data_IF_882206457617
#
_entry.id   IF_882206457617
#
_cell.length_a   1.000
_cell.length_b   1.000
_cell.length_c   1.000
_cell.angle_alpha   90.00
_cell.angle_beta   90.00
_cell.angle_gamma   90.00
#
_symmetry.space_group_name_H-M   'P 1'
#
loop_
_entity.id
_entity.type
_entity.pdbx_description
1 polymer ?
#
# COMPACT_ATOMS: atom_id res chain seq x y z
N UNK A 1 12.59 1.84 12.74
CA UNK A 1 12.27 3.28 13.12
C UNK A 1 11.08 3.04 13.72
N UNK A 2 10.94 3.58 14.52
CA UNK A 2 9.11 3.99 15.64
C UNK A 2 8.88 5.40 15.14
N UNK A 3 7.57 5.51 14.62
CA UNK A 3 6.84 6.54 14.93
C UNK A 3 5.81 6.47 16.26
N UNK A 4 5.29 6.98 16.61
CA UNK A 4 4.48 7.20 18.07
C UNK A 4 3.90 8.78 18.35
N UNK A 5 2.46 8.79 18.87
CA UNK A 5 2.22 9.91 19.65
C UNK A 5 2.88 11.03 20.17
N UNK A 6 3.20 12.19 20.27
CA UNK A 6 3.95 13.16 20.92
C UNK A 6 3.05 13.77 21.96
N UNK A 7 3.49 13.82 22.99
CA UNK A 7 3.01 15.06 23.77
C UNK A 7 3.61 16.64 23.63
N UNK A 8 2.96 17.42 23.30
CA UNK A 8 3.32 18.75 23.32
C UNK A 8 3.43 19.24 22.10
N UNK A 9 3.52 20.28 21.37
CA UNK A 9 3.63 21.22 20.06
C UNK A 9 4.53 20.56 19.63
N UNK A 10 6.01 19.98 19.64
CA UNK A 10 7.07 20.13 18.75
C UNK A 10 6.99 18.72 18.67
N UNK A 11 7.54 18.23 17.41
CA UNK A 11 8.09 16.86 17.18
C UNK A 11 9.43 16.78 17.61
N UNK A 12 9.60 15.04 18.36
CA UNK A 12 10.73 14.97 18.94
C UNK A 12 11.04 13.78 18.40
N UNK A 13 12.84 14.07 18.10
CA UNK A 13 13.52 12.92 17.57
C UNK A 13 14.31 12.81 18.31
N UNK A 14 14.50 11.42 18.89
CA UNK A 14 15.61 10.71 19.66
C UNK A 14 16.15 9.46 18.55
N UNK A 15 17.45 9.70 18.70
CA UNK A 15 18.76 8.76 17.69
C UNK A 15 19.54 8.28 18.39
N UNK A 16 19.39 6.66 18.58
CA UNK A 16 20.42 5.85 18.58
C UNK A 16 21.35 5.66 18.07
N UNK A 17 22.94 5.41 17.80
CA UNK A 17 23.44 5.12 16.46
C UNK A 17 24.53 4.02 17.33
N UNK A 18 24.31 3.09 16.30
CA UNK A 18 24.52 1.37 16.73
C UNK A 18 26.03 0.78 16.00
N UNK A 19 26.41 -0.21 15.94
CA UNK A 19 27.21 -0.88 15.13
C UNK A 19 28.98 -0.39 15.64
N UNK A 20 30.07 -1.16 15.19
CA UNK A 20 31.09 -0.91 15.33
C UNK A 20 31.77 0.54 14.81
N UNK A 21 31.06 0.85 13.56
CA UNK A 21 31.15 2.00 13.12
C UNK A 21 30.27 3.56 13.44
N UNK A 22 29.93 3.44 14.69
CA UNK A 22 28.30 4.06 15.11
C UNK A 22 29.05 5.61 14.79
N UNK A 23 30.18 5.58 15.38
CA UNK A 23 31.08 6.93 15.66
C UNK A 23 30.89 7.72 14.26
N UNK A 24 31.23 7.12 13.22
CA UNK A 24 31.63 7.27 11.86
C UNK A 24 29.93 8.14 11.41
N UNK A 25 28.70 8.17 11.82
CA UNK A 25 27.25 8.54 11.44
C UNK A 25 27.25 10.28 11.73
N UNK A 26 26.88 10.69 10.66
CA UNK A 26 26.91 12.06 10.65
C UNK A 26 25.24 12.62 10.34
N UNK A 27 24.95 13.81 11.64
CA UNK A 27 23.84 13.71 12.04
C UNK A 27 23.95 15.05 11.54
N UNK A 28 22.92 15.69 10.59
CA UNK A 28 22.47 17.07 10.17
C UNK A 28 21.38 17.38 10.73
N UNK A 29 21.10 18.60 10.95
CA UNK A 29 19.61 19.11 10.97
C UNK A 29 19.67 20.77 10.51
N UNK A 30 18.63 21.09 9.98
CA UNK A 30 18.30 22.38 9.76
C UNK A 30 17.27 22.44 8.83
N UNK A 31 16.90 23.80 7.96
CA UNK A 31 15.80 23.43 6.52
C UNK A 31 16.39 22.67 5.58
N UNK A 32 16.07 21.97 5.32
CA UNK A 32 16.24 20.99 3.94
C UNK A 32 14.71 21.99 2.26
N UNK A 33 14.75 22.34 1.95
CA UNK A 33 13.64 23.27 0.53
C UNK A 33 12.41 23.51 1.27
N UNK A 34 12.94 24.60 2.43
CA UNK A 34 11.56 24.76 3.62
C UNK A 34 11.01 24.18 4.32
N UNK A 35 11.80 22.90 4.87
CA UNK A 35 11.32 21.72 5.34
C UNK A 35 12.39 21.56 6.60
N UNK A 36 12.01 21.82 8.05
CA UNK A 36 12.81 21.38 9.00
C UNK A 36 13.17 20.09 9.34
N UNK A 37 14.39 19.52 8.80
CA UNK A 37 14.87 18.12 8.71
C UNK A 37 15.97 17.62 9.55
N UNK A 38 15.98 16.52 9.79
CA UNK A 38 17.23 15.48 10.63
C UNK A 38 17.25 14.36 9.88
N UNK A 39 18.86 14.23 9.25
CA UNK A 39 19.39 13.38 8.24
C UNK A 39 20.68 12.80 8.84
N UNK A 40 20.69 11.02 8.91
CA UNK A 40 21.54 10.33 9.26
C UNK A 40 22.80 10.13 7.65
N UNK A 41 23.47 10.71 8.22
CA UNK A 41 24.18 10.58 6.66
C UNK A 41 25.56 9.46 6.59
N UNK A 42 25.68 9.02 6.11
CA UNK A 42 26.48 7.42 5.95
C UNK A 42 27.78 8.18 5.15
N UNK A 43 28.89 8.05 5.57
CA UNK A 43 29.74 8.83 4.85
C UNK A 43 30.55 7.49 3.75
N UNK A 44 30.24 6.21 3.74
CA UNK A 44 30.51 5.28 2.93
C UNK A 44 29.62 4.67 1.72
N UNK A 45 29.86 4.34 0.69
CA UNK A 45 29.72 3.85 -0.37
C UNK A 45 29.27 2.42 -0.03
N UNK A 46 29.64 1.46 0.54
CA UNK A 46 29.62 0.26 1.03
C UNK A 46 28.80 -0.09 2.70
N UNK A 47 27.82 -0.24 2.79
CA UNK A 47 26.61 -0.31 3.79
C UNK A 47 26.92 -1.46 4.42
N UNK A 48 27.13 -2.16 5.76
CA UNK A 48 26.47 -3.21 6.33
C UNK A 48 25.69 -3.41 7.41
N UNK A 49 24.22 -4.04 6.56
CA UNK A 49 23.41 -4.20 7.31
C UNK A 49 22.46 -5.01 7.46
N UNK A 50 23.25 -6.09 8.96
CA UNK A 50 23.11 -7.66 9.25
C UNK A 50 21.72 -7.59 9.02
N UNK A 51 20.74 -7.42 9.41
CA UNK A 51 19.12 -7.52 9.66
C UNK A 51 19.12 -7.43 8.40
N UNK A 52 19.08 -6.95 7.00
CA UNK A 52 18.55 -7.22 5.74
C UNK A 52 18.87 -8.54 5.15
N UNK A 53 19.97 -9.74 6.15
CA UNK A 53 19.89 -10.71 6.18
C UNK A 53 20.99 -11.63 4.96
N UNK A 54 21.89 -12.48 5.16
CA UNK A 54 22.75 -12.85 4.25
C UNK A 54 22.41 -13.01 2.64
N UNK A 55 23.00 -12.90 2.17
CA UNK A 55 23.14 -12.33 0.12
C UNK A 55 22.12 -11.49 0.04
N UNK A 56 21.25 -10.84 0.75
CA UNK A 56 20.42 -9.34 0.63
C UNK A 56 21.56 -8.30 0.06
N UNK A 57 20.68 -7.42 -0.73
CA UNK A 57 21.35 -6.40 -0.99
C UNK A 57 20.67 -5.29 -1.42
N UNK A 58 20.74 -4.20 -1.50
CA UNK A 58 20.02 -2.79 -2.22
C UNK A 58 21.10 -2.00 -2.44
N UNK A 59 20.81 -1.03 -3.41
CA UNK A 59 21.37 0.11 -4.10
C UNK A 59 20.52 1.29 -4.57
N UNK A 60 20.71 2.38 -3.57
CA UNK A 60 20.41 3.95 -3.61
C UNK A 60 21.36 4.96 -4.54
N UNK A 61 20.53 5.76 -4.95
CA UNK A 61 21.33 7.09 -5.19
C UNK A 61 21.32 7.89 -3.95
N UNK A 62 21.99 8.21 -3.78
CA UNK A 62 22.24 9.31 -2.32
C UNK A 62 23.07 10.56 -2.56
N UNK A 63 22.56 11.73 -2.31
CA UNK A 63 23.02 13.09 -2.49
C UNK A 63 23.98 13.38 -1.57
N UNK A 64 25.01 13.99 -1.27
CA UNK A 64 25.81 14.41 -0.21
C UNK A 64 25.23 15.19 1.16
N UNK A 65 23.98 15.33 0.61
CA UNK A 65 23.41 15.92 1.90
C UNK A 65 22.45 15.04 2.60
N UNK A 66 22.39 13.79 2.13
CA UNK A 66 22.13 12.28 2.92
C UNK A 66 20.63 12.36 1.89
N UNK A 67 20.21 13.00 1.22
CA UNK A 67 19.00 12.76 0.58
C UNK A 67 18.92 11.12 -0.44
N UNK A 68 17.46 10.71 -0.84
CA UNK A 68 17.69 9.73 -1.59
C UNK A 68 16.51 9.75 -2.23
N UNK A 69 15.73 8.87 -3.00
CA UNK A 69 14.02 8.63 -2.78
C UNK A 69 13.31 10.11 -3.37
N UNK A 70 13.68 11.01 -3.62
CA UNK A 70 13.12 11.83 -3.72
C UNK A 70 12.06 12.28 -4.89
N UNK A 71 10.51 11.91 -4.69
CA UNK A 71 9.51 11.89 -5.66
C UNK A 71 9.21 13.33 -6.11
N UNK A 72 9.61 14.48 -5.77
CA UNK A 72 9.23 15.96 -6.49
C UNK A 72 11.03 15.88 -7.35
N UNK A 73 11.31 14.85 -7.21
CA UNK A 73 12.63 15.12 -8.79
C UNK A 73 12.21 14.19 -9.91
N UNK A 74 11.06 13.55 -9.92
CA UNK A 74 10.44 12.87 -11.30
C UNK A 74 9.94 14.30 -11.96
N UNK A 75 11.01 14.79 -12.37
CA UNK A 75 10.53 15.91 -13.43
C UNK A 75 9.23 15.09 -14.56
N UNK A 76 8.97 15.89 -15.25
CA UNK A 76 7.38 15.19 -16.17
C UNK A 76 8.06 14.56 -17.32
N UNK A 77 9.52 13.80 -17.01
CA UNK A 77 9.73 12.99 -17.81
C UNK A 77 10.34 11.61 -17.50
N UNK A 78 9.92 11.22 -16.25
CA UNK A 78 10.32 9.92 -15.75
C UNK A 78 11.98 9.50 -15.96
N UNK A 79 12.91 10.28 -16.00
CA UNK A 79 14.19 10.19 -15.74
C UNK A 79 14.69 10.53 -14.15
N UNK A 80 15.16 9.34 -13.49
CA UNK A 80 16.19 10.14 -12.27
C UNK A 80 17.13 11.12 -13.27
N UNK A 81 17.67 12.15 -11.91
CA UNK A 81 18.65 12.94 -11.81
C UNK A 81 19.96 12.09 -11.49
N UNK A 82 21.20 12.24 -12.71
CA UNK A 82 22.29 10.98 -12.56
C UNK A 82 23.13 12.25 -11.07
N UNK A 83 22.21 12.58 -10.41
CA UNK A 83 23.04 12.83 -9.00
C UNK A 83 23.16 12.15 -7.93
N UNK A 84 23.68 12.23 -7.42
CA UNK A 84 24.24 11.22 -6.10
C UNK A 84 25.18 10.25 -6.19
N UNK A 85 25.74 9.65 -5.16
CA UNK A 85 26.79 8.21 -5.08
C UNK A 85 26.09 7.50 -5.14
N UNK A 86 26.05 5.89 -5.74
CA UNK A 86 25.78 4.46 -5.36
C UNK A 86 26.25 3.85 -4.54
N UNK A 87 25.39 4.20 -3.68
CA UNK A 87 25.26 3.36 -2.22
C UNK A 87 24.94 2.14 -2.04
N UNK A 88 25.55 1.41 -1.72
CA UNK A 88 25.36 -0.51 -1.57
C UNK A 88 24.93 -0.74 0.00
N UNK A 89 23.86 -1.15 0.26
CA UNK A 89 23.78 -1.82 1.40
C UNK A 89 23.43 -3.19 1.33
N UNK A 90 23.84 -3.83 2.40
CA UNK A 90 24.45 -5.49 2.13
C UNK A 90 24.35 -5.74 3.12
N UNK A 91 23.57 -6.88 3.79
CA UNK A 91 23.42 -8.06 4.62
C UNK A 91 24.80 -8.98 5.80
N UNK A 92 25.73 -8.84 4.45
CA UNK A 92 26.71 -9.09 4.90
C UNK A 92 28.19 -8.84 3.33
N UNK A 93 29.30 -8.92 4.71
CA UNK A 93 30.51 -8.46 3.20
C UNK A 93 31.40 -7.40 4.44
N UNK A 94 32.42 -6.57 3.68
CA UNK A 94 32.73 -5.54 3.83
C UNK A 94 32.30 -4.11 3.33
N UNK A 95 32.28 -3.20 4.86
CA UNK A 95 31.54 -1.94 4.59
C UNK A 95 31.91 -1.37 5.67
N UNK A 96 31.13 0.01 5.91
CA UNK A 96 30.44 0.51 7.11
C UNK A 96 29.15 -0.34 7.86
N UNK A 97 29.53 -0.98 9.00
CA UNK A 97 29.01 -1.14 9.69
C UNK A 97 28.37 -0.51 10.67
N UNK A 98 27.68 0.16 10.38
CA UNK A 98 26.66 1.35 11.28
C UNK A 98 25.22 1.28 11.04
N UNK A 99 24.29 1.63 12.28
CA UNK A 99 22.79 1.48 11.58
C UNK A 99 22.05 3.03 13.05
N UNK A 100 20.98 3.74 12.38
CA UNK A 100 21.05 4.58 13.04
C UNK A 100 19.33 4.07 14.29
N UNK A 101 19.06 4.01 15.26
CA UNK A 101 17.56 3.54 15.62
C UNK A 101 16.89 5.24 16.15
N UNK A 102 15.73 5.06 15.34
CA UNK A 102 15.18 6.56 15.34
C UNK A 102 13.37 6.05 15.85
N UNK A 103 13.51 7.48 17.15
CA UNK A 103 11.90 7.36 17.33
C UNK A 103 11.75 8.91 17.44
N UNK A 104 10.43 8.85 16.99
CA UNK A 104 9.84 10.27 16.46
C UNK A 104 8.49 10.21 16.83
N UNK A 105 8.61 11.60 18.47
CA UNK A 105 7.48 11.70 18.99
C UNK A 105 6.66 12.40 18.07
N UNK A 106 4.85 12.21 17.33
CA UNK A 106 4.63 13.45 17.01
C UNK A 106 3.44 13.91 17.65
N UNK A 107 3.20 15.50 17.92
CA UNK A 107 2.04 15.74 18.20
C UNK A 107 0.94 15.96 17.42
N UNK A 108 -0.33 15.68 17.34
CA UNK A 108 -1.83 15.62 17.19
C UNK A 108 -1.75 16.80 16.04
N UNK A 109 -2.14 16.84 14.54
CA UNK A 109 -2.19 17.17 14.22
C UNK A 109 -1.25 18.21 12.89
N UNK A 110 0.38 17.01 13.11
CA UNK A 110 1.59 17.39 12.19
C UNK A 110 1.60 16.32 11.07
N UNK A 111 2.24 17.01 10.05
CA UNK A 111 2.35 16.67 9.26
C UNK A 111 4.13 15.92 8.86
N UNK A 112 4.21 15.02 9.16
CA UNK A 112 5.65 14.75 8.95
C UNK A 112 5.95 13.58 7.79
N UNK A 113 7.13 13.59 7.19
CA UNK A 113 7.57 12.68 6.38
C UNK A 113 8.54 12.04 6.46
N UNK A 114 9.10 11.09 6.50
CA UNK A 114 9.90 9.54 6.98
C UNK A 114 10.86 9.33 5.50
N UNK A 115 12.05 9.03 5.26
CA UNK A 115 12.87 7.87 4.42
C UNK A 115 13.65 7.72 5.26
N UNK A 116 13.40 6.05 4.99
CA UNK A 116 14.10 4.61 5.12
C UNK A 116 14.79 4.06 4.18
N UNK A 117 15.78 4.01 4.45
CA UNK A 117 17.07 3.25 3.01
C UNK A 117 16.70 1.58 3.36
N UNK A 118 16.81 1.05 4.36
CA UNK A 118 16.45 -0.08 5.06
C UNK A 118 16.28 -0.22 6.47
N UNK A 119 15.48 -1.63 6.75
CA UNK A 119 15.18 -2.08 8.16
C UNK A 119 13.63 -2.19 8.27
N UNK A 120 12.91 -1.56 9.03
CA UNK A 120 11.84 -1.64 9.58
C UNK A 120 10.86 -0.08 9.86
N UNK A 121 9.67 -0.21 10.07
CA UNK A 121 9.22 0.87 10.08
C UNK A 121 7.94 0.72 11.18
N UNK A 122 7.92 1.13 11.88
CA UNK A 122 6.59 1.10 13.11
C UNK A 122 6.12 2.43 13.16
N UNK A 123 4.76 2.62 12.83
CA UNK A 123 4.00 4.01 13.22
C UNK A 123 2.68 3.35 13.99
N UNK A 124 2.51 4.16 15.28
CA UNK A 124 1.58 3.62 16.41
C UNK A 124 0.54 4.72 16.81
N UNK A 125 -0.26 5.08 16.85
CA UNK A 125 -1.58 5.70 17.44
C UNK A 125 -0.85 7.28 17.18
N UNK A 126 -0.40 7.57 15.87
CA UNK A 126 -0.07 9.03 15.28
C UNK A 126 -1.67 9.41 15.07
N UNK A 127 -1.69 10.86 15.19
CA UNK A 127 -2.66 11.78 14.97
C UNK A 127 -2.29 12.90 14.11
N UNK A 128 -2.28 12.99 12.57
CA UNK A 128 -1.83 13.63 11.80
C UNK A 128 -1.53 13.10 10.36
N UNK A 129 -0.45 13.88 9.33
CA UNK A 129 -0.71 13.74 8.16
C UNK A 129 0.76 13.03 8.22
N UNK A 130 1.12 11.46 7.72
CA UNK A 130 2.19 10.65 7.91
C UNK A 130 2.67 10.06 6.59
N UNK A 131 3.60 10.14 5.70
CA UNK A 131 4.34 10.23 4.93
C UNK A 131 5.55 9.05 5.11
N UNK A 132 5.01 7.91 4.78
CA UNK A 132 6.73 7.05 5.11
C UNK A 132 7.38 6.65 3.73
N UNK A 133 8.32 6.89 3.22
CA UNK A 133 9.04 6.16 1.82
C UNK A 133 10.28 6.35 2.34
N UNK A 134 10.30 4.34 1.78
CA UNK A 134 11.24 3.18 2.06
C UNK A 134 11.68 2.65 1.06
N UNK A 135 13.17 2.53 0.77
CA UNK A 135 13.46 1.61 -0.41
C UNK A 135 13.52 0.39 0.02
N UNK A 136 13.59 -0.34 0.92
CA UNK A 136 13.51 -1.56 1.34
C UNK A 136 13.71 -2.36 2.73
N UNK A 137 12.41 -1.71 3.10
CA UNK A 137 11.97 -2.39 4.61
C UNK A 137 10.14 -2.43 4.59
N UNK A 138 9.85 -3.53 5.80
CA UNK A 138 8.37 -3.36 6.05
C UNK A 138 8.13 -2.46 6.90
N UNK A 139 6.84 -2.32 6.72
CA UNK A 139 5.98 -1.46 7.37
C UNK A 139 4.93 -1.74 7.87
N UNK A 140 4.78 -1.23 8.84
CA UNK A 140 3.83 -1.46 9.90
C UNK A 140 3.13 -0.72 10.61
N UNK A 141 1.70 -0.10 10.68
CA UNK A 141 1.26 1.13 11.02
C UNK A 141 0.00 0.48 11.66
N UNK A 142 -0.21 1.14 12.72
CA UNK A 142 -0.99 0.80 13.98
C UNK A 142 -2.18 2.34 14.45
N UNK A 143 -3.61 2.02 14.44
CA UNK A 143 -4.49 3.02 15.26
C UNK A 143 -3.86 4.15 14.47
N UNK A 144 -4.02 5.03 13.32
CA UNK A 144 -3.54 5.89 12.28
C UNK A 144 -5.13 6.63 12.44
N UNK A 145 -4.74 8.44 12.49
CA UNK A 145 -5.65 9.07 12.87
C UNK A 145 -5.08 10.05 11.21
N UNK A 146 -5.80 10.70 10.29
CA UNK A 146 -5.55 11.79 9.23
C UNK A 146 -5.17 10.51 7.77
N UNK A 147 -4.29 11.22 7.52
CA UNK A 147 -3.58 11.16 5.80
C UNK A 147 -2.63 9.54 6.48
N UNK A 148 -2.45 8.38 5.79
CA UNK A 148 -1.66 8.02 5.90
C UNK A 148 -1.00 7.81 4.09
N UNK A 149 0.24 7.96 3.92
CA UNK A 149 0.79 7.27 2.72
C UNK A 149 2.35 6.55 3.14
N UNK A 150 1.78 5.30 2.71
CA UNK A 150 3.25 4.24 2.71
C UNK A 150 3.39 4.46 1.36
N UNK A 151 5.19 4.56 0.97
CA UNK A 151 5.86 3.83 -0.46
C UNK A 151 7.00 2.80 0.01
N UNK A 152 6.90 2.05 -0.37
CA UNK A 152 8.01 0.82 -0.41
C UNK A 152 8.34 0.31 -1.48
N UNK A 153 9.64 0.75 -1.62
CA UNK A 153 9.86 -0.33 -2.83
C UNK A 153 10.11 -1.61 -2.94
N UNK A 154 10.29 -2.27 -1.91
CA UNK A 154 10.48 -3.58 -1.78
C UNK A 154 10.03 -4.22 -0.19
N UNK A 155 9.81 -4.76 0.20
CA UNK A 155 8.90 -4.99 1.88
C UNK A 155 7.16 -4.90 2.08
N UNK A 156 6.51 -6.19 3.11
CA UNK A 156 5.67 -6.05 3.10
C UNK A 156 4.87 -5.04 4.27
N UNK A 157 3.52 -3.76 3.25
CA UNK A 157 2.70 -3.07 4.01
C UNK A 157 1.41 -3.46 4.90
N UNK A 158 1.48 -3.20 6.61
CA UNK A 158 0.70 -3.85 7.53
C UNK A 158 -0.55 -3.14 8.28
N UNK A 159 -1.46 -2.37 8.09
CA UNK A 159 -1.93 -1.61 8.63
C UNK A 159 -3.05 -2.02 9.13
N UNK A 160 -3.24 -1.62 10.30
CA UNK A 160 -4.40 -1.85 11.72
C UNK A 160 -4.99 -0.89 11.51
N UNK A 161 -6.47 -0.68 11.89
CA UNK A 161 -6.94 0.24 12.80
C UNK A 161 -7.06 1.80 12.53
N UNK A 162 -7.47 2.45 10.79
CA UNK A 162 -7.28 3.54 10.78
C UNK A 162 -8.05 4.04 10.56
N UNK A 163 -8.39 6.02 10.61
CA UNK A 163 -9.38 6.33 10.51
C UNK A 163 -9.01 7.87 9.48
N UNK A 164 -9.31 7.87 8.40
CA UNK A 164 -8.63 8.87 7.00
C UNK A 164 -8.03 8.34 5.67
N UNK A 165 -7.58 9.33 5.39
CA UNK A 165 -7.35 8.92 3.81
C UNK A 165 -6.07 7.92 3.95
N UNK A 166 -6.24 6.67 3.38
CA UNK A 166 -5.10 5.85 2.71
C UNK A 166 -4.17 5.48 1.90
N UNK A 167 -3.39 5.39 1.53
CA UNK A 167 -2.52 4.79 0.77
C UNK A 167 -1.28 4.22 0.82
N UNK A 168 -1.43 3.34 0.04
CA UNK A 168 -0.17 2.18 0.45
C UNK A 168 0.02 1.77 -1.07
N UNK A 169 1.48 1.63 -1.41
CA UNK A 169 2.20 1.20 -2.44
C UNK A 169 3.16 0.60 -2.29
N UNK A 170 3.34 -0.66 -2.60
CA UNK A 170 4.20 -1.44 -2.52
C UNK A 170 5.20 -2.02 -4.24
N UNK A 171 6.56 -1.99 -4.34
CA UNK A 171 7.19 -2.49 -5.71
C UNK A 171 7.21 -3.90 -5.69
N UNK A 172 7.01 -4.47 -4.60
CA UNK A 172 6.98 -6.22 -4.01
C UNK A 172 6.69 -6.13 -2.77
N UNK A 173 5.93 -7.06 -2.29
CA UNK A 173 5.58 -7.31 -1.02
C UNK A 173 3.74 -7.33 -0.72
N UNK A 174 3.75 -8.16 -0.03
CA UNK A 174 2.17 -7.86 0.38
C UNK A 174 1.70 -6.79 0.88
N UNK A 175 0.45 -6.40 0.63
CA UNK A 175 -0.31 -5.76 1.36
C UNK A 175 -1.31 -6.09 2.22
N UNK A 176 -1.29 -5.91 3.43
CA UNK A 176 -2.61 -6.37 4.24
C UNK A 176 -3.22 -5.21 5.27
N UNK A 177 -4.46 -5.08 5.26
CA UNK A 177 -5.41 -3.85 5.33
C UNK A 177 -6.37 -4.29 6.49
N UNK A 178 -6.50 -3.84 7.94
CA UNK A 178 -7.52 -4.29 8.95
C UNK A 178 -8.12 -3.21 9.23
N UNK A 179 -9.86 -3.00 10.01
CA UNK A 179 -10.48 -1.96 10.20
C UNK A 179 -9.73 -0.76 10.14
N UNK A 180 -9.73 -0.41 8.31
CA UNK A 180 -10.04 1.27 7.76
C UNK A 180 -11.54 2.20 7.85
N UNK A 181 -11.44 2.91 7.97
CA UNK A 181 -12.60 4.39 7.98
C UNK A 181 -12.19 5.28 7.41
N UNK A 182 -12.85 5.97 6.05
CA UNK A 182 -12.17 7.49 5.96
C UNK A 182 -13.09 7.25 4.26
N UNK A 183 -12.66 8.13 3.38
CA UNK A 183 -12.91 8.62 2.32
C UNK A 183 -12.41 8.20 0.97
N UNK A 184 -11.08 7.45 1.23
CA UNK A 184 -10.51 7.12 0.13
C UNK A 184 -9.19 5.86 0.59
N UNK A 185 -9.62 4.70 0.02
CA UNK A 185 -8.57 3.43 0.49
C UNK A 185 -7.56 3.22 -0.86
N UNK A 186 -6.74 3.24 -0.94
CA UNK A 186 -6.06 2.94 -2.48
C UNK A 186 -4.90 2.00 -1.86
N UNK A 187 -4.82 1.06 -1.99
CA UNK A 187 -3.43 -0.30 -2.47
C UNK A 187 -2.65 -0.57 -3.64
N UNK A 188 -1.79 -0.55 -3.86
CA UNK A 188 -1.06 -0.70 -5.02
C UNK A 188 0.51 -1.62 -4.54
N UNK A 189 0.57 -2.82 -5.46
CA UNK A 189 1.17 -3.66 -5.13
C UNK A 189 1.88 -4.16 -6.60
N UNK A 190 3.47 -3.71 -6.93
CA UNK A 190 3.68 -4.72 -8.17
C UNK A 190 3.19 -6.08 -8.13
N UNK A 191 3.99 -6.79 -7.32
CA UNK A 191 3.86 -8.09 -7.12
C UNK A 191 3.74 -8.56 -5.67
N UNK A 192 2.99 -9.13 -5.20
CA UNK A 192 1.76 -9.84 -3.88
C UNK A 192 0.60 -9.75 -3.78
N UNK A 193 0.51 -10.33 -2.96
CA UNK A 193 -1.44 -10.21 -2.29
C UNK A 193 -1.49 -8.98 -1.64
N UNK A 194 -2.99 -8.58 -2.17
CA UNK A 194 -3.29 -7.97 -1.67
C UNK A 194 -5.00 -8.32 -0.33
N UNK A 195 -4.56 -8.21 1.19
CA UNK A 195 -5.35 -8.71 1.72
C UNK A 195 -6.29 -7.30 2.67
N UNK A 196 -7.73 -7.32 2.42
CA UNK A 196 -8.46 -6.59 3.34
C UNK A 196 -9.54 -6.90 3.87
N UNK A 197 -9.75 -6.11 5.15
CA UNK A 197 -10.57 -7.01 5.89
C UNK A 197 -11.45 -5.41 6.87
N UNK A 198 -12.68 -5.97 6.74
CA UNK A 198 -13.05 -4.48 7.75
C UNK A 198 -13.50 -3.23 7.34
N UNK A 199 -12.92 -2.78 6.00
CA UNK A 199 -13.05 -1.38 5.73
C UNK A 199 -14.46 -1.03 5.51
N UNK A 200 -14.19 0.33 5.33
CA UNK A 200 -15.62 1.13 5.17
C UNK A 200 -15.22 3.00 4.20
N UNK A 201 -15.55 2.65 3.40
CA UNK A 201 -14.93 4.42 2.74
C UNK A 201 -15.86 4.63 2.00
N UNK A 202 -15.85 5.72 1.02
CA UNK A 202 -16.72 6.15 0.18
C UNK A 202 -15.64 5.35 -1.46
N UNK A 203 -14.29 5.01 -1.48
CA UNK A 203 -13.75 4.75 -2.68
C UNK A 203 -12.73 3.51 -1.78
N UNK A 204 -12.80 2.27 -2.69
CA UNK A 204 -12.00 1.21 -2.53
C UNK A 204 -11.05 1.31 -3.88
N UNK A 205 -9.63 1.27 -4.28
CA UNK A 205 -9.20 1.21 -5.52
C UNK A 205 -8.26 -0.17 -4.93
N UNK A 206 -7.65 -1.17 -5.19
CA UNK A 206 -7.15 -2.05 -5.41
C UNK A 206 -6.09 -2.54 -6.74
N UNK A 207 -4.95 -2.06 -7.00
CA UNK A 207 -3.98 -2.89 -7.79
C UNK A 207 -2.98 -3.88 -7.50
N UNK A 208 -3.09 -4.81 -9.05
CA UNK A 208 -1.73 -5.12 -8.02
C UNK A 208 -1.04 -5.79 -9.38
N UNK A 209 0.15 -5.80 -10.12
CA UNK A 209 0.34 -6.40 -11.19
C UNK A 209 0.18 -7.75 -11.23
N UNK A 210 0.66 -8.99 -9.94
CA UNK A 210 0.55 -10.16 -10.16
C UNK A 210 0.09 -10.32 -8.49
N UNK A 211 -0.96 -10.99 -8.24
CA UNK A 211 -1.25 -11.47 -6.95
C UNK A 211 -2.46 -11.58 -6.62
N UNK A 212 -3.13 -12.40 -5.54
CA UNK A 212 -4.06 -12.63 -5.30
C UNK A 212 -5.09 -11.53 -4.46
N UNK A 213 -5.91 -11.28 -4.86
CA UNK A 213 -6.77 -9.95 -3.94
C UNK A 213 -7.84 -10.88 -3.39
N UNK A 214 -7.83 -10.38 -2.07
CA UNK A 214 -8.90 -11.12 -0.87
C UNK A 214 -9.61 -9.79 0.05
N UNK A 215 -10.48 -9.35 -0.28
CA UNK A 215 -11.28 -8.15 0.44
C UNK A 215 -12.79 -8.40 1.12
N UNK A 216 -12.48 -9.02 2.39
CA UNK A 216 -13.91 -9.45 3.14
C UNK A 216 -14.21 -8.32 3.89
N UNK A 217 -15.64 -8.33 4.47
CA UNK A 217 -16.51 -7.08 5.40
C UNK A 217 -15.96 -5.51 4.88
N UNK A 218 -16.62 -5.34 3.37
CA UNK A 218 -16.28 -4.79 2.58
C UNK A 218 -17.45 -4.01 2.89
N UNK A 219 -17.29 -2.40 3.63
CA UNK A 219 -18.44 -1.42 2.57
C UNK A 219 -17.79 0.07 2.09
N UNK A 220 -18.47 -0.01 0.82
CA UNK A 220 -18.02 1.13 -0.14
C UNK A 220 -18.61 1.66 -0.99
N UNK A 221 -18.70 2.94 -1.79
CA UNK A 221 -19.25 3.43 -2.54
C UNK A 221 -18.92 2.91 -3.75
N UNK A 222 -18.02 2.98 -4.13
CA UNK A 222 -17.37 2.74 -5.24
C UNK A 222 -15.80 1.79 -5.03
N UNK A 223 -16.18 0.31 -6.09
CA UNK A 223 -15.14 -0.29 -5.67
C UNK A 223 -14.11 -0.51 -7.18
N UNK A 224 -12.67 -0.36 -7.39
CA UNK A 224 -12.17 -1.02 -8.10
C UNK A 224 -11.01 -2.02 -8.28
N UNK A 225 -10.88 -3.01 -8.58
CA UNK A 225 -10.52 -3.95 -8.40
C UNK A 225 -9.25 -4.51 -9.55
N UNK A 226 -7.99 -4.48 -9.67
CA UNK A 226 -7.11 -4.57 -11.30
C UNK A 226 -6.31 -5.53 -10.53
N UNK A 227 -6.19 -6.69 -11.34
CA UNK A 227 -5.01 -7.20 -11.12
C UNK A 227 -4.56 -8.42 -12.23
N UNK A 228 -3.27 -8.29 -12.87
CA UNK A 228 -2.68 -8.63 -14.53
C UNK A 228 -2.62 -10.07 -13.96
N UNK A 229 -2.58 -10.85 -13.03
CA UNK A 229 -2.97 -12.43 -12.97
C UNK A 229 -3.04 -12.52 -11.69
N UNK A 230 -3.94 -12.92 -11.09
CA UNK A 230 -4.79 -13.42 -10.16
C UNK A 230 -5.75 -13.27 -9.19
N UNK A 231 -5.96 -14.19 -8.18
CA UNK A 231 -7.65 -14.28 -7.98
C UNK A 231 -8.54 -13.59 -7.40
N UNK A 232 -9.55 -12.73 -8.08
CA UNK A 232 -10.39 -12.18 -6.26
C UNK A 232 -11.16 -12.14 -5.77
N UNK A 233 -11.01 -12.28 -4.94
CA UNK A 233 -12.30 -12.65 -4.04
C UNK A 233 -12.94 -11.16 -2.94
N UNK A 234 -14.04 -10.67 -3.20
CA UNK A 234 -14.80 -9.83 -2.96
C UNK A 234 -15.75 -10.17 -2.22
N UNK A 235 -15.70 -9.90 -0.61
CA UNK A 235 -17.14 -9.95 0.24
C UNK A 235 -17.52 -8.31 0.71
N UNK A 236 -19.09 -8.21 0.18
CA UNK A 236 -19.47 -6.62 0.11
C UNK A 236 -20.24 -7.57 1.01
N UNK A 237 -20.73 -5.88 1.96
CA UNK A 237 -21.69 -5.59 3.36
C UNK A 237 -22.38 -4.99 2.84
N UNK A 238 -22.57 -3.85 1.99
CA UNK A 238 -23.79 -2.90 1.55
C UNK A 238 -24.01 -2.70 0.37
N UNK A 239 -25.09 -2.77 -0.49
CA UNK A 239 -24.84 -2.14 -1.35
C UNK A 239 -24.17 -0.95 -1.71
N UNK A 240 -23.65 -0.94 -3.20
CA UNK A 240 -22.94 -0.09 -4.01
C UNK A 240 -23.32 1.08 -5.01
N UNK A 241 -22.42 1.78 -5.62
CA UNK A 241 -22.76 2.55 -6.45
C UNK A 241 -22.19 2.17 -7.74
N UNK A 242 -20.86 1.35 -7.63
CA UNK A 242 -19.54 1.05 -8.84
C UNK A 242 -18.99 -0.28 -8.06
N UNK A 243 -18.93 -1.16 -8.74
CA UNK A 243 -17.76 -2.16 -9.11
C UNK A 243 -17.32 -2.40 -9.82
N UNK A 244 -16.28 -2.68 -10.51
CA UNK A 244 -14.88 -2.95 -11.27
C UNK A 244 -13.86 -3.75 -11.18
N UNK A 245 -14.40 -4.49 -11.68
CA UNK A 245 -13.04 -5.76 -11.61
C UNK A 245 -12.66 -6.18 -12.26
N UNK A 246 -11.37 -5.87 -13.27
CA UNK A 246 -10.64 -6.52 -14.10
C UNK A 246 -9.60 -7.07 -13.52
N UNK A 247 -9.43 -8.74 -14.78
CA UNK A 247 -8.50 -9.35 -14.18
C UNK A 247 -7.61 -10.05 -15.49
N UNK A 248 -6.75 -10.32 -15.98
CA UNK A 248 -5.91 -10.30 -16.91
C UNK A 248 -6.35 -12.49 -17.03
N UNK A 249 -6.01 -12.70 -16.07
CA UNK A 249 -5.97 -14.27 -15.64
C UNK A 249 -6.26 -14.74 -14.02
N UNK A 250 -7.54 -15.61 -13.90
CA UNK A 250 -7.81 -15.51 -12.33
C UNK A 250 -9.43 -15.53 -12.36
N UNK A 251 -9.87 -16.32 -11.36
CA UNK A 251 -11.30 -16.44 -11.06
C UNK A 251 -11.83 -15.35 -9.98
N UNK A 252 -13.28 -15.07 -10.36
CA UNK A 252 -13.23 -13.56 -9.72
C UNK A 252 -14.68 -14.48 -8.60
N UNK A 253 -14.66 -14.08 -7.90
CA UNK A 253 -15.92 -14.26 -6.58
C UNK A 253 -16.48 -13.24 -5.63
N UNK A 254 -17.16 -12.95 -6.26
CA UNK A 254 -17.87 -11.63 -5.64
C UNK A 254 -19.41 -12.17 -4.62
N UNK A 255 -19.23 -12.34 -3.25
CA UNK A 255 -20.17 -12.12 -2.39
C UNK A 255 -20.88 -10.94 -2.43
N UNK A 256 -22.13 -11.14 -2.36
CA UNK A 256 -23.30 -9.61 -2.84
C UNK A 256 -23.98 -10.19 -1.27
N UNK A 257 -24.67 -8.40 -0.92
CA UNK A 257 -25.78 -8.76 0.16
C UNK A 257 -26.86 -8.92 -0.48
N UNK A 258 -27.97 -9.06 0.36
CA UNK A 258 -29.19 -9.56 -0.16
C UNK A 258 -30.05 -8.49 -0.85
N UNK A 259 -29.78 -7.16 -0.40
CA UNK A 259 -30.18 -5.80 -0.82
C UNK A 259 -30.00 -5.39 -1.82
N UNK A 260 -28.56 -5.96 -3.02
CA UNK A 260 -28.15 -5.51 -3.99
C UNK A 260 -28.95 -5.40 -5.03
N UNK A 261 -28.96 -3.84 -5.62
CA UNK A 261 -29.40 -3.55 -6.74
C UNK A 261 -28.29 -2.80 -7.71
N UNK A 262 -28.50 -3.48 -8.88
CA UNK A 262 -26.65 -3.37 -9.65
C UNK A 262 -27.72 -3.57 -11.42
N UNK A 263 -27.20 -2.61 -12.36
CA UNK A 263 -26.60 -3.19 -13.71
C UNK A 263 -25.80 -4.13 -13.15
N UNK A 264 -25.34 -5.36 -14.29
CA UNK A 264 -24.20 -6.17 -14.34
C UNK A 264 -24.17 -6.16 -15.53
N UNK A 265 -22.99 -6.25 -15.74
CA UNK A 265 -21.89 -6.43 -17.34
C UNK A 265 -20.87 -7.51 -16.84
N UNK A 266 -20.59 -8.59 -16.96
CA UNK A 266 -20.35 -9.61 -16.57
C UNK A 266 -19.65 -10.70 -17.97
N UNK A 267 -18.35 -10.26 -18.24
CA UNK A 267 -17.55 -10.95 -19.17
C UNK A 267 -16.14 -11.64 -18.94
N UNK A 268 -16.40 -12.84 -19.80
CA UNK A 268 -14.54 -13.96 -19.14
C UNK A 268 -14.29 -14.32 -20.85
N UNK A 269 -13.00 -13.96 -20.78
CA UNK A 269 -12.71 -14.71 -22.18
C UNK A 269 -12.89 -16.26 -22.43
N UNK A 270 -12.68 -17.05 -21.49
CA UNK A 270 -12.42 -18.20 -21.48
C UNK A 270 -13.20 -19.36 -20.07
N UNK A 271 -13.89 -18.48 -19.49
CA UNK A 271 -13.96 -19.45 -18.35
C UNK A 271 -15.71 -19.42 -18.21
N UNK A 272 -15.92 -19.63 -17.31
CA UNK A 272 -18.29 -20.33 -17.19
C UNK A 272 -18.43 -19.01 -16.18
N UNK A 273 -19.91 -18.35 -16.36
CA UNK A 273 -20.31 -17.39 -15.27
C UNK A 273 -21.52 -18.24 -14.20
N UNK A 274 -21.19 -18.27 -13.14
CA UNK A 274 -21.86 -18.79 -11.94
C UNK A 274 -22.70 -17.65 -11.16
N UNK A 275 -23.84 -18.10 -10.88
CA UNK A 275 -24.90 -16.91 -10.58
C UNK A 275 -25.44 -18.08 -9.32
N UNK A 276 -24.91 -18.24 -8.12
CA UNK A 276 -25.33 -18.70 -6.70
C UNK A 276 -26.46 -17.59 -6.32
N UNK A 277 -27.46 -18.19 -5.92
CA UNK A 277 -28.75 -17.50 -5.35
C UNK A 277 -29.12 -15.84 -5.95
N UNK A 278 -28.77 -15.50 -6.54
CA UNK A 278 -28.76 -13.83 -7.73
C UNK A 278 -29.98 -14.36 -8.43
N UNK A 279 -31.08 -13.61 -8.36
CA UNK A 279 -31.57 -13.27 -9.47
C UNK A 279 -31.44 -12.16 -10.33
N UNK A 280 -31.15 -12.74 -11.64
CA UNK A 280 -30.78 -11.34 -12.29
C UNK A 280 -31.92 -11.22 -13.43
N UNK A 281 -32.68 -10.25 -13.91
CA UNK A 281 -33.35 -9.91 -15.10
C UNK A 281 -32.40 -9.93 -16.20
N UNK A 282 -32.04 -10.77 -17.24
CA UNK A 282 -30.68 -11.06 -18.28
C UNK A 282 -31.94 -10.03 -19.18
N UNK A 283 -30.90 -9.35 -19.95
CA UNK A 283 -30.86 -8.85 -21.31
C UNK A 283 -30.11 -9.60 -22.40
N UNK A 284 -28.68 -10.22 -21.59
CA UNK A 284 -27.90 -11.10 -22.64
C UNK A 284 -27.60 -12.29 -21.76
N UNK A 285 -27.46 -13.24 -22.37
CA UNK A 285 -26.69 -13.77 -21.39
C UNK A 285 -26.21 -15.24 -22.45
N UNK A 286 -25.36 -15.40 -22.66
CA UNK A 286 -23.68 -16.54 -23.23
C UNK A 286 -23.62 -17.03 -22.34
N UNK A 287 -22.22 -18.20 -22.59
CA UNK A 287 -21.64 -18.74 -21.74
C UNK A 287 -20.85 -17.89 -21.39
N UNK A 288 -20.17 -16.68 -21.94
CA UNK A 288 -18.90 -16.22 -21.41
C UNK A 288 -19.38 -14.21 -21.18
N UNK A 289 -20.69 -14.23 -21.68
CA UNK A 289 -20.95 -12.85 -21.21
C UNK A 289 -22.79 -12.88 -20.86
N UNK A 290 -22.76 -11.67 -19.50
CA UNK A 290 -23.93 -11.55 -18.85
C UNK A 290 -23.99 -10.16 -19.09
N UNK A 291 -25.73 -9.66 -19.55
CA UNK A 291 -25.90 -8.16 -18.88
C UNK A 291 -27.43 -8.43 -18.31
N UNK A 292 -27.60 -7.45 -17.29
CA UNK A 292 -29.03 -7.79 -17.05
C UNK A 292 -29.14 -7.06 -15.70
N UNK A 293 -30.25 -6.89 -14.69
CA UNK A 293 -30.20 -6.07 -13.72
C UNK A 293 -30.22 -6.78 -12.47
N UNK A 294 -29.90 -6.60 -11.28
CA UNK A 294 -30.32 -7.32 -9.97
C UNK A 294 -31.05 -6.15 -8.95
N UNK A 295 -32.10 -6.43 -8.35
CA UNK A 295 -33.12 -5.62 -7.45
C UNK A 295 -33.52 -4.16 -8.48
N UNK A 296 -33.23 -3.15 -7.92
CA UNK A 296 -33.85 -1.84 -8.38
C UNK A 296 -32.64 -1.47 -9.37
N UNK A 297 -31.66 -2.04 -9.85
CA UNK A 297 -30.55 -2.01 -11.04
C UNK A 297 -29.89 -0.70 -10.74
N UNK A 298 -29.77 0.42 -9.62
CA UNK A 298 -29.28 1.78 -8.82
C UNK A 298 -27.55 1.54 -9.44
N UNK A 299 -27.07 0.65 -8.49
CA UNK A 299 -25.81 0.32 -8.80
C UNK A 299 -25.65 0.07 -10.22
N UNK A 300 -24.09 -0.14 -10.41
CA UNK A 300 -23.21 -0.78 -11.67
C UNK A 300 -22.26 -2.02 -11.03
N UNK A 301 -22.26 -2.98 -11.64
CA UNK A 301 -21.38 -3.86 -11.47
C UNK A 301 -20.76 -4.52 -12.92
N UNK A 302 -19.32 -4.22 -13.10
CA UNK A 302 -19.08 -4.20 -13.85
C UNK A 302 -17.75 -5.89 -13.82
N UNK A 303 -17.37 -7.08 -14.54
CA UNK A 303 -16.59 -7.88 -14.26
C UNK A 303 -15.93 -8.17 -15.61
N UNK A 304 -14.68 -8.24 -15.55
CA UNK A 304 -13.42 -8.64 -16.99
C UNK A 304 -12.57 -9.30 -16.58
N UNK A 305 -12.93 -10.84 -17.05
CA UNK A 305 -11.51 -11.48 -16.92
C UNK A 305 -11.29 -12.29 -18.27
N UNK A 306 -9.96 -11.96 -18.90
CA UNK A 306 -9.18 -12.81 -19.65
C UNK A 306 -9.51 -14.11 -19.80
N UNK A 307 -8.84 -14.51 -18.54
CA UNK A 307 -9.10 -16.54 -18.68
C UNK A 307 -9.41 -16.54 -17.22
N UNK A 308 -10.62 -16.74 -16.95
CA UNK A 308 -10.59 -17.65 -15.25
C UNK A 308 -12.64 -17.34 -15.17
N UNK A 309 -12.88 -18.05 -14.27
CA UNK A 309 -14.76 -18.30 -14.33
C UNK A 309 -15.34 -16.84 -13.18
N UNK A 310 -16.35 -16.26 -13.62
CA UNK A 310 -16.85 -15.28 -12.80
C UNK A 310 -17.65 -16.35 -12.05
N UNK A 311 -18.01 -15.96 -10.50
CA UNK A 311 -18.49 -16.15 -10.05
C UNK A 311 -19.47 -15.04 -9.18
N UNK A 312 -20.62 -15.08 -8.84
CA UNK A 312 -21.63 -14.33 -7.90
C UNK A 312 -22.75 -14.66 -6.66
N UNK A 313 -22.46 -14.76 -6.15
CA UNK A 313 -22.82 -15.68 -4.78
C UNK A 313 -24.06 -14.20 -3.76
N UNK A 314 -25.32 -14.26 -3.87
CA UNK A 314 -25.81 -13.63 -2.82
C UNK A 314 -25.85 -14.53 -1.52
N UNK A 315 -25.29 -13.60 -0.62
CA UNK A 315 -24.87 -14.00 0.90
C UNK A 315 -26.17 -13.76 2.08
N UNK A 316 -26.87 -14.49 2.48
CA UNK A 316 -27.63 -14.38 3.14
C UNK A 316 -27.82 -13.22 4.23
#
# INVERSE_FOLDING_TARGET
MRLERGTGSDVVVELTRGGPDAGKLQIATGPLRGRETLRVIYPDDEIVFRELGRGSNTTLRVRDDGTFNDREDRGRGGRWPDEGRRVRIAGSGGGLEAHADVRIAIPAGKRVEVYLAVGQAFASNVDGDLRVDVAAANVTADHMKGSLLVDTGSGDVRLSDAEGDVSLDTGSGNVTVSGVSGPEVRLDTGSGNVTVERVATDVLVIDTGSGDVTASSVRAGDVKIDTGSGNVRLDLLADLQALDVDTGSGDVTINVPADLGAEVDIETGSGDIDLQNVTVRTTRLERDHLTGEIGDGKGRIRVETGSGGVRLVRVK
#
